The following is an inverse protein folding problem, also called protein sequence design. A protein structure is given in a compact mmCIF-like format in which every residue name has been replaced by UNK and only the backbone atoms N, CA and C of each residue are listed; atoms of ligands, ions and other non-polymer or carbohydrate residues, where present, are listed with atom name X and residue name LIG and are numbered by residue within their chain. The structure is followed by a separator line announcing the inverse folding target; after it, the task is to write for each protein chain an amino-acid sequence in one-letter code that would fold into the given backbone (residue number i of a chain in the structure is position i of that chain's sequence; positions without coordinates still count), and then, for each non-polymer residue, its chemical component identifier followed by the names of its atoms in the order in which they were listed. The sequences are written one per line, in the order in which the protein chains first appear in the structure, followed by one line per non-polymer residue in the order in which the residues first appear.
data_IF_943007569469
#
_entry.id   IF_943007569469
#
_cell.length_a   1.000
_cell.length_b   1.000
_cell.length_c   1.000
_cell.angle_alpha   90.00
_cell.angle_beta   90.00
_cell.angle_gamma   90.00
#
_symmetry.space_group_name_H-M   'P 1'
#
loop_
_entity.id
_entity.type
_entity.pdbx_description
1 polymer ?
#
# COMPACT_ATOMS: atom_id res chain seq x y z
N UNK A 1 23.19 13.00 -28.02
CA UNK A 1 23.35 13.19 -26.28
C UNK A 1 22.84 12.55 -25.07
N UNK A 2 23.65 11.89 -24.60
CA UNK A 2 23.50 10.74 -23.71
C UNK A 2 22.96 11.27 -22.48
N UNK A 3 21.90 11.61 -21.98
CA UNK A 3 21.90 12.28 -20.56
C UNK A 3 22.97 10.88 -19.79
N UNK A 4 23.80 11.03 -19.10
CA UNK A 4 24.31 10.27 -17.73
C UNK A 4 23.31 10.48 -16.98
N UNK A 5 22.29 9.74 -16.84
CA UNK A 5 21.55 9.30 -15.70
C UNK A 5 22.36 8.76 -14.98
N UNK A 6 22.97 9.89 -13.47
CA UNK A 6 23.82 9.10 -12.00
C UNK A 6 22.82 8.95 -11.29
N UNK A 7 22.22 7.29 -11.90
CA UNK A 7 20.95 6.86 -10.87
C UNK A 7 20.92 6.10 -9.87
N UNK A 8 20.66 7.63 -8.31
CA UNK A 8 20.37 7.54 -7.33
C UNK A 8 18.83 7.92 -7.56
N UNK A 9 18.79 7.21 -7.04
CA UNK A 9 16.87 6.82 -6.29
C UNK A 9 16.82 7.33 -5.16
N UNK A 10 15.55 8.74 -5.00
CA UNK A 10 15.71 8.72 -3.56
C UNK A 10 14.20 7.70 -2.72
N UNK A 11 14.57 7.18 -1.23
CA UNK A 11 13.81 6.48 -1.20
C UNK A 11 13.04 7.01 0.13
N UNK A 12 11.67 6.69 0.67
CA UNK A 12 11.37 7.48 1.18
C UNK A 12 11.12 6.44 2.95
N UNK A 13 12.32 6.54 3.42
CA UNK A 13 12.53 5.84 4.73
C UNK A 13 12.51 6.94 5.53
N UNK A 14 12.33 6.75 6.52
CA UNK A 14 11.77 7.94 8.19
C UNK A 14 12.08 7.01 9.32
N UNK A 15 12.70 8.28 9.75
CA UNK A 15 13.14 8.16 11.08
C UNK A 15 12.02 8.05 12.35
N UNK A 16 11.58 7.03 12.79
CA UNK A 16 10.43 7.08 14.00
C UNK A 16 11.25 7.64 15.52
N UNK A 17 11.34 8.87 15.82
CA UNK A 17 11.59 9.96 17.08
C UNK A 17 10.98 8.91 18.47
N UNK A 18 10.23 7.82 18.11
CA UNK A 18 9.86 7.51 19.33
C UNK A 18 10.93 5.76 19.22
N UNK A 19 10.76 4.87 18.52
CA UNK A 19 11.69 4.09 18.74
C UNK A 19 12.85 3.97 18.71
N UNK A 20 13.29 5.37 17.60
CA UNK A 20 14.70 5.42 17.35
C UNK A 20 14.91 4.39 15.97
N UNK A 21 13.62 3.77 15.44
CA UNK A 21 13.66 3.19 14.13
C UNK A 21 13.88 3.37 12.88
N UNK A 22 14.29 3.41 11.78
CA UNK A 22 13.63 3.32 10.46
C UNK A 22 12.32 3.01 10.07
N UNK A 23 11.74 3.21 9.47
CA UNK A 23 10.31 3.05 9.16
C UNK A 23 9.86 3.32 7.61
N UNK A 24 9.09 2.69 7.08
CA UNK A 24 8.61 3.44 5.56
C UNK A 24 7.35 4.47 5.74
N UNK A 25 7.55 5.64 5.05
CA UNK A 25 6.71 6.85 5.61
C UNK A 25 5.58 6.61 5.30
N UNK A 26 5.10 5.66 4.24
CA UNK A 26 3.75 5.13 3.86
C UNK A 26 3.30 4.29 4.79
N UNK A 27 3.82 3.78 6.29
CA UNK A 27 3.57 3.12 7.40
C UNK A 27 3.36 1.54 7.48
N UNK A 28 4.25 1.26 6.16
CA UNK A 28 4.46 -0.44 5.91
C UNK A 28 5.81 -0.81 6.76
N UNK A 29 5.19 -2.67 6.36
CA UNK A 29 6.82 -2.78 7.29
C UNK A 29 8.15 -2.82 6.98
N UNK A 30 9.44 -2.11 7.82
CA UNK A 30 10.33 -2.32 7.26
C UNK A 30 10.77 -3.95 6.76
N UNK A 31 10.57 -4.71 6.11
CA UNK A 31 10.75 -6.01 6.38
C UNK A 31 12.00 -7.09 5.16
N UNK A 32 12.13 -6.26 4.30
CA UNK A 32 13.17 -6.19 3.36
C UNK A 32 14.43 -5.70 3.86
N UNK A 33 15.38 -6.06 3.38
CA UNK A 33 17.09 -5.07 3.23
C UNK A 33 17.65 -5.57 2.48
N UNK A 34 18.38 -5.09 1.43
CA UNK A 34 19.05 -5.51 0.53
C UNK A 34 20.31 -6.47 0.56
N UNK A 35 20.94 -6.85 -0.21
CA UNK A 35 22.17 -7.66 0.14
C UNK A 35 23.29 -6.95 0.43
N UNK A 36 23.26 -5.62 0.23
CA UNK A 36 24.29 -4.93 0.26
C UNK A 36 23.83 -3.12 0.52
N UNK A 37 24.05 -2.86 2.01
CA UNK A 37 23.62 -1.69 2.36
C UNK A 37 24.85 -0.63 3.72
N UNK A 38 24.38 0.57 3.69
CA UNK A 38 25.08 0.91 4.47
C UNK A 38 24.80 1.08 6.15
N UNK A 39 25.82 0.36 6.98
CA UNK A 39 25.62 0.11 8.56
C UNK A 39 24.56 0.84 8.94
N UNK A 40 24.61 2.19 9.10
CA UNK A 40 23.55 2.99 9.55
C UNK A 40 22.21 2.64 9.25
N UNK A 41 22.00 1.87 8.89
CA UNK A 41 20.22 1.41 8.77
C UNK A 41 19.91 0.18 9.76
N UNK A 42 20.81 -0.14 10.56
CA UNK A 42 20.84 -1.15 11.82
C UNK A 42 21.18 -0.15 12.59
N UNK A 43 21.24 1.32 12.63
CA UNK A 43 21.79 2.09 14.26
C UNK A 43 20.18 3.26 14.08
N UNK A 44 20.44 3.42 15.56
CA UNK A 44 19.15 4.45 16.07
C UNK A 44 19.65 5.52 14.77
N UNK A 45 18.05 5.70 14.57
CA UNK A 45 17.63 6.60 13.34
C UNK A 45 18.01 8.05 13.84
N UNK A 46 18.25 8.97 13.05
CA UNK A 46 17.66 10.60 12.94
C UNK A 46 17.55 11.40 11.86
N UNK A 47 16.64 12.66 12.27
CA UNK A 47 15.92 12.92 11.16
C UNK A 47 16.33 14.43 10.11
N UNK A 48 17.97 13.46 10.58
CA UNK A 48 19.17 14.83 9.65
C UNK A 48 19.77 13.71 8.36
N UNK A 49 19.34 12.32 8.64
CA UNK A 49 19.49 11.32 7.59
C UNK A 49 18.37 11.24 6.53
N UNK A 50 18.82 10.85 5.38
CA UNK A 50 17.93 10.75 3.83
C UNK A 50 18.64 9.51 3.38
N UNK A 51 17.52 8.58 2.59
CA UNK A 51 17.98 6.96 2.03
C UNK A 51 18.18 7.34 0.80
N UNK A 52 18.87 6.78 0.08
CA UNK A 52 19.04 6.67 -1.39
C UNK A 52 19.42 5.21 -1.60
N UNK A 53 18.56 4.68 -3.15
CA UNK A 53 19.09 3.83 -3.89
C UNK A 53 20.08 3.99 -5.28
N UNK A 54 21.53 3.29 -4.89
CA UNK A 54 22.55 3.30 -6.20
C UNK A 54 21.99 2.60 -6.90
N UNK A 55 22.49 2.88 -8.53
CA UNK A 55 22.12 2.19 -9.22
C UNK A 55 22.76 0.37 -9.66
N UNK A 56 23.73 0.18 -8.21
CA UNK A 56 23.87 -1.17 -7.99
C UNK A 56 23.22 -2.07 -6.57
N UNK A 57 21.78 -1.09 -6.47
CA UNK A 57 21.19 -1.55 -5.62
C UNK A 57 21.37 -1.42 -4.00
N UNK A 58 22.23 -1.10 -3.89
CA UNK A 58 23.27 -0.06 -2.29
C UNK A 58 22.46 0.83 -1.96
N UNK A 59 21.56 0.23 -0.87
CA UNK A 59 21.11 1.17 -0.19
C UNK A 59 22.22 2.31 0.93
N UNK A 60 22.47 3.89 0.48
CA UNK A 60 23.22 4.76 1.22
C UNK A 60 22.49 5.53 1.74
N UNK A 61 22.79 6.39 2.68
CA UNK A 61 22.49 7.37 4.27
C UNK A 61 23.28 8.14 3.58
N UNK A 62 22.60 9.37 3.26
CA UNK A 62 22.75 10.82 2.98
C UNK A 62 22.96 11.25 4.33
N UNK A 63 23.38 12.69 3.74
CA UNK A 63 22.96 13.90 5.17
C UNK A 63 22.20 14.75 4.31
N UNK A 64 20.77 15.28 4.75
CA UNK A 64 19.79 15.68 4.29
C UNK A 64 19.79 17.26 4.15
N UNK A 65 20.87 17.76 3.50
CA UNK A 65 21.31 19.11 3.36
C UNK A 65 22.11 18.78 1.97
N UNK A 66 22.23 17.82 1.66
CA UNK A 66 23.08 18.10 0.47
C UNK A 66 22.27 18.33 -1.12
N UNK A 67 22.77 19.36 -1.53
CA UNK A 67 22.16 19.39 -2.73
C UNK A 67 22.38 18.60 -4.15
N UNK A 68 21.94 17.18 -3.75
CA UNK A 68 22.31 16.19 -4.99
C UNK A 68 21.11 16.94 -6.15
N UNK A 69 21.29 16.54 -7.43
CA UNK A 69 19.68 16.39 -8.65
C UNK A 69 19.50 14.30 -7.84
N UNK A 70 18.20 14.10 -7.54
CA UNK A 70 17.98 12.90 -7.35
C UNK A 70 16.83 12.66 -8.20
N UNK A 71 17.26 11.65 -8.66
CA UNK A 71 15.39 10.92 -9.54
C UNK A 71 14.66 10.99 -8.92
N UNK A 72 13.23 11.73 -8.53
CA UNK A 72 12.18 11.12 -8.20
C UNK A 72 11.14 9.84 -8.44
N UNK A 73 10.82 8.79 -7.66
CA UNK A 73 9.74 8.11 -7.78
C UNK A 73 8.64 8.17 -7.66
N UNK A 74 7.79 8.22 -7.53
CA UNK A 74 6.07 7.72 -6.34
C UNK A 74 5.85 6.80 -6.64
N UNK A 75 5.60 5.59 -5.67
CA UNK A 75 5.16 4.95 -5.49
C UNK A 75 3.71 4.78 -4.49
N UNK A 76 2.84 4.58 -5.42
CA UNK A 76 1.24 3.65 -4.47
C UNK A 76 1.62 2.23 -4.70
N UNK A 77 0.95 2.19 -3.30
CA UNK A 77 0.67 0.87 -2.95
C UNK A 77 -0.93 0.53 -3.50
N UNK A 78 -1.22 -0.19 -4.51
CA UNK A 78 -2.47 -1.09 -4.65
C UNK A 78 -3.13 -1.39 -2.67
N UNK A 79 -3.84 -0.73 -2.49
CA UNK A 79 -4.95 -0.85 -0.96
C UNK A 79 -4.82 -2.62 -0.94
N UNK A 80 -3.81 -3.34 -1.02
CA UNK A 80 -4.37 -4.77 -0.74
C UNK A 80 -4.77 -4.78 0.92
N UNK A 81 -5.77 -5.31 0.18
CA UNK A 81 -7.07 -5.45 1.47
C UNK A 81 -6.06 -6.09 2.69
N UNK A 82 -5.93 -6.31 4.04
CA UNK A 82 -5.15 -7.39 4.73
C UNK A 82 -5.81 -8.16 4.12
N UNK A 83 -4.90 -9.90 4.66
CA UNK A 83 -5.99 -10.75 4.61
C UNK A 83 -6.88 -11.06 5.79
N UNK A 84 -8.21 -10.57 5.14
CA UNK A 84 -9.26 -10.83 6.42
C UNK A 84 -8.65 -12.35 6.83
N UNK A 85 -8.61 -12.16 8.29
CA UNK A 85 -8.90 -13.96 8.74
C UNK A 85 -10.15 -14.37 8.80
N UNK A 86 -10.14 -15.42 7.52
CA UNK A 86 -11.94 -15.96 7.46
C UNK A 86 -12.89 -15.40 8.27
N UNK A 87 -14.13 -14.53 7.70
CA UNK A 87 -15.02 -14.15 8.17
C UNK A 87 -16.02 -13.23 7.41
N UNK A 88 -16.19 -14.41 6.01
CA UNK A 88 -17.19 -13.73 5.02
C UNK A 88 -18.18 -14.73 5.80
N UNK A 89 -18.67 -14.70 6.78
CA UNK A 89 -19.15 -16.24 7.17
C UNK A 89 -20.77 -15.73 7.03
N UNK A 90 -21.42 -15.18 6.77
CA UNK A 90 -22.24 -14.51 5.91
C UNK A 90 -22.51 -13.71 4.82
N UNK A 91 -21.22 -13.83 3.75
CA UNK A 91 -21.36 -12.89 2.65
C UNK A 91 -20.71 -13.67 1.43
N UNK A 92 -21.09 -14.12 0.43
CA UNK A 92 -20.25 -14.62 -0.72
C UNK A 92 -19.06 -14.23 -0.62
N UNK A 93 -18.35 -15.17 -0.84
CA UNK A 93 -16.81 -15.03 -1.10
C UNK A 93 -16.10 -15.01 -2.69
N UNK A 94 -15.61 -13.49 -3.24
CA UNK A 94 -14.87 -13.67 -4.45
C UNK A 94 -13.47 -14.20 -3.90
N UNK A 95 -13.04 -15.32 -4.13
CA UNK A 95 -11.51 -16.15 -3.08
C UNK A 95 -10.14 -15.30 -3.42
N UNK A 96 -10.56 -14.57 -4.63
CA UNK A 96 -9.02 -14.14 -5.37
C UNK A 96 -8.86 -12.81 -4.71
N UNK A 97 -9.74 -12.03 -4.15
CA UNK A 97 -9.33 -10.25 -3.76
C UNK A 97 -9.75 -10.40 -2.26
N UNK A 98 -10.43 -11.28 -1.69
CA UNK A 98 -10.06 -10.88 -0.50
C UNK A 98 -11.60 -10.00 0.05
N UNK A 99 -12.29 -9.81 -0.99
CA UNK A 99 -13.73 -8.91 -1.39
C UNK A 99 -14.99 -10.08 -0.51
N UNK A 100 -15.53 -9.68 0.37
CA UNK A 100 -17.07 -10.40 0.43
C UNK A 100 -18.38 -9.45 0.07
N UNK A 101 -19.21 -10.13 -0.62
CA UNK A 101 -19.98 -9.53 -1.35
C UNK A 101 -21.74 -10.40 -0.70
N UNK A 102 -23.02 -9.12 -0.29
CA UNK A 102 -24.07 -9.66 0.20
C UNK A 102 -24.85 -8.76 -1.00
N UNK A 103 -25.78 -9.83 -1.53
CA UNK A 103 -27.38 -9.77 -1.95
C UNK A 103 -28.58 -9.10 -1.35
N UNK A 104 -28.65 -7.60 -1.38
CA UNK A 104 -30.00 -7.66 -0.07
C UNK A 104 -31.35 -8.07 -0.25
N UNK A 105 -32.05 -8.26 0.21
CA UNK A 105 -33.15 -9.03 0.16
C UNK A 105 -34.10 -8.38 -0.49
N UNK A 106 -34.27 -6.87 -0.36
CA UNK A 106 -35.34 -6.19 -0.76
C UNK A 106 -34.88 -5.42 -2.13
N UNK A 107 -35.40 -4.70 -2.77
CA UNK A 107 -35.18 -3.84 -3.06
C UNK A 107 -35.87 -2.45 -2.64
N UNK A 108 -34.56 -1.12 -2.33
CA UNK A 108 -34.46 -0.14 -1.59
C UNK A 108 -33.67 0.67 -2.69
N UNK A 109 -34.13 2.28 -2.24
CA UNK A 109 -33.62 3.20 -2.89
C UNK A 109 -32.00 3.29 -2.67
N UNK A 110 -31.67 4.05 -3.46
CA UNK A 110 -30.20 4.11 -3.31
C UNK A 110 -29.63 4.55 -2.07
N UNK A 111 -30.14 5.51 -1.25
CA UNK A 111 -30.08 6.26 -0.13
C UNK A 111 -30.09 5.20 0.78
N UNK A 112 -31.69 4.27 0.49
CA UNK A 112 -31.73 3.50 2.04
C UNK A 112 -30.68 1.97 1.71
N UNK A 113 -30.73 1.86 1.05
CA UNK A 113 -29.24 0.45 0.68
C UNK A 113 -28.01 0.90 1.33
N UNK A 114 -27.69 1.94 0.45
CA UNK A 114 -26.53 2.58 0.81
C UNK A 114 -26.58 2.92 3.27
N UNK A 115 -27.53 3.03 3.41
CA UNK A 115 -27.60 3.24 4.72
C UNK A 115 -27.61 2.08 5.45
N UNK A 116 -27.93 0.97 5.04
CA UNK A 116 -28.35 -0.33 5.28
C UNK A 116 -26.93 -1.21 5.25
N UNK A 117 -26.16 -1.47 4.24
CA UNK A 117 -24.78 -1.73 4.15
C UNK A 117 -23.94 -0.91 5.24
N UNK A 118 -24.04 0.20 5.33
CA UNK A 118 -23.53 0.99 6.24
C UNK A 118 -23.90 0.46 8.21
N UNK A 119 -25.24 0.13 7.99
CA UNK A 119 -25.31 -0.24 9.12
C UNK A 119 -24.64 -1.63 9.47
N UNK A 120 -24.01 -2.53 8.78
CA UNK A 120 -23.59 -3.85 8.89
C UNK A 120 -21.96 -3.71 8.82
N UNK A 121 -21.49 -2.63 8.94
CA UNK A 121 -20.16 -1.81 8.45
C UNK A 121 -19.74 -2.50 7.32
N UNK A 122 -20.57 -2.32 5.66
CA UNK A 122 -19.97 -2.01 4.79
C UNK A 122 -20.61 -1.19 4.15
N UNK A 123 -20.40 -1.32 2.74
CA UNK A 123 -20.83 -0.07 1.83
C UNK A 123 -21.63 -0.69 0.38
N UNK A 124 -21.93 0.20 -0.51
CA UNK A 124 -22.74 -0.74 -1.68
C UNK A 124 -21.61 -1.20 -2.27
N UNK A 125 -21.39 -2.32 -3.58
CA UNK A 125 -20.59 -2.71 -3.87
C UNK A 125 -19.74 -1.87 -4.82
N UNK A 126 -18.40 -1.65 -4.93
CA UNK A 126 -17.62 -1.00 -6.17
C UNK A 126 -16.94 -1.90 -7.12
N UNK A 127 -16.55 -1.49 -7.85
CA UNK A 127 -16.09 -2.37 -8.91
C UNK A 127 -14.40 -1.57 -9.43
N UNK A 128 -13.22 -2.46 -9.00
CA UNK A 128 -12.53 -2.08 -9.41
C UNK A 128 -11.60 -2.52 -10.54
N UNK A 129 -11.88 -3.74 -10.69
CA UNK A 129 -11.41 -4.87 -11.83
C UNK A 129 -12.30 -5.31 -12.60
N UNK A 130 -12.21 -6.29 -13.82
CA UNK A 130 -13.05 -6.98 -14.58
C UNK A 130 -13.32 -8.23 -14.15
N UNK A 131 -12.96 -8.64 -12.78
CA UNK A 131 -13.54 -10.02 -11.76
C UNK A 131 -14.42 -9.56 -11.63
N UNK A 132 -14.38 -8.18 -10.37
CA UNK A 132 -15.27 -7.63 -9.34
C UNK A 132 -16.73 -7.92 -10.26
N UNK A 133 -16.76 -7.16 -11.74
CA UNK A 133 -17.84 -7.24 -12.40
C UNK A 133 -17.92 -8.51 -13.10
N UNK A 134 -17.52 -9.48 -13.31
CA UNK A 134 -17.87 -10.49 -13.66
C UNK A 134 -18.66 -11.29 -12.66
N UNK A 135 -18.17 -11.27 -11.31
CA UNK A 135 -18.47 -12.02 -10.22
C UNK A 135 -19.84 -11.33 -9.91
N UNK A 136 -20.24 -9.63 -9.52
CA UNK A 136 -21.28 -9.49 -9.37
C UNK A 136 -22.05 -9.61 -10.42
N UNK A 137 -21.90 -9.58 -11.87
CA UNK A 137 -23.29 -10.12 -12.48
C UNK A 137 -23.63 -11.58 -12.46
N UNK A 138 -22.69 -12.72 -11.91
CA UNK A 138 -23.18 -13.84 -12.08
C UNK A 138 -24.14 -13.76 -10.75
N UNK A 139 -23.44 -13.22 -9.49
CA UNK A 139 -24.41 -12.48 -8.49
C UNK A 139 -25.82 -12.21 -8.36
N UNK A 140 -25.88 -11.42 -8.96
CA UNK A 140 -27.13 -10.41 -9.01
C UNK A 140 -28.41 -11.06 -9.95
N UNK A 141 -27.77 -12.07 -10.96
CA UNK A 141 -28.62 -13.00 -11.84
C UNK A 141 -29.59 -14.25 -10.93
N UNK A 142 -30.16 -13.99 -10.29
CA UNK A 142 -31.40 -14.58 -9.62
C UNK A 142 -32.91 -14.34 -9.21
#
# INVERSE_FOLDING_TARGET
MRRLFFSILMIRLVCDTKSLKWEWADGSVLDYKPSSYDYLLDKDCNTLRTWVIQYNGYWDAGEGHVTHIFDIFCTTQLKQMVPVEDSCERYEDDSEDGICYQVGASSESWRDAQMNCKKLGANLASIHNAQENEFLSTTCSF
#
